data_IF_907994698063
#
_entry.id   IF_907994698063
#
_cell.length_a   1.000
_cell.length_b   1.000
_cell.length_c   1.000
_cell.angle_alpha   90.00
_cell.angle_beta   90.00
_cell.angle_gamma   90.00
#
_symmetry.space_group_name_H-M   'P 1'
#
loop_
_entity.id
_entity.type
_entity.pdbx_description
1 polymer ?
#
# COMPACT_ATOMS: atom_id res chain seq x y z
N UNK A 1 -9.53 -13.89 16.97
CA UNK A 1 -9.76 -13.36 15.77
C UNK A 1 -8.67 -12.54 15.54
N UNK A 2 -7.94 -12.26 14.68
CA UNK A 2 -7.15 -11.93 14.15
C UNK A 2 -7.13 -10.24 13.35
N UNK A 3 -6.43 -9.87 13.64
CA UNK A 3 -6.73 -8.29 13.07
C UNK A 3 -5.49 -8.05 12.37
N UNK A 4 -5.93 -7.80 10.96
CA UNK A 4 -4.75 -7.78 9.69
C UNK A 4 -4.41 -6.28 9.72
N UNK A 5 -2.88 -5.91 9.71
CA UNK A 5 -2.24 -4.87 9.62
C UNK A 5 -2.90 -4.18 8.27
N UNK A 6 -2.66 -2.60 8.59
CA UNK A 6 -2.73 -2.27 7.09
C UNK A 6 -1.96 -2.72 6.02
N UNK A 7 -0.88 -3.00 6.16
CA UNK A 7 0.09 -3.47 5.21
C UNK A 7 -0.31 -5.09 4.88
N UNK A 8 -0.47 -5.76 5.36
CA UNK A 8 -1.29 -7.08 5.13
C UNK A 8 -2.64 -7.03 4.43
N UNK A 9 -3.80 -6.00 4.83
CA UNK A 9 -4.81 -5.96 4.02
C UNK A 9 -4.21 -5.38 2.52
N UNK A 10 -3.46 -4.57 2.39
CA UNK A 10 -2.86 -4.18 1.12
C UNK A 10 -2.32 -5.17 0.18
N UNK A 11 -1.23 -5.98 1.15
CA UNK A 11 -0.75 -7.76 0.24
C UNK A 11 -2.01 -7.98 -0.33
N UNK A 12 -3.28 -8.00 0.54
CA UNK A 12 -4.46 -9.41 0.15
C UNK A 12 -5.19 -8.81 -1.27
N UNK A 13 -5.53 -7.47 -1.08
CA UNK A 13 -5.70 -6.33 -2.38
C UNK A 13 -5.00 -6.58 -3.37
N UNK A 14 -3.61 -6.31 -3.33
CA UNK A 14 -2.62 -5.89 -4.79
C UNK A 14 -2.91 -7.82 -5.28
N UNK A 15 -3.27 -8.62 -4.29
CA UNK A 15 -2.98 -10.17 -4.97
C UNK A 15 -4.77 -9.99 -4.94
N UNK A 16 -5.47 -9.67 -5.09
CA UNK A 16 -6.57 -10.12 -5.89
C UNK A 16 -7.03 -9.16 -7.02
N UNK A 17 -6.27 -7.73 -7.14
CA UNK A 17 -5.98 -7.15 -8.74
C UNK A 17 -5.11 -7.49 -9.43
N UNK A 18 -4.53 -8.94 -9.14
CA UNK A 18 -3.38 -9.10 -10.08
C UNK A 18 -1.47 -7.87 -10.03
N UNK A 19 -2.42 -7.15 -9.17
CA UNK A 19 -1.07 -6.21 -9.14
C UNK A 19 0.27 -6.29 -8.49
N UNK A 20 1.59 -6.06 -8.77
CA UNK A 20 2.32 -6.15 -7.91
C UNK A 20 2.93 -4.81 -7.23
N UNK A 21 3.55 -5.13 -5.67
CA UNK A 21 4.44 -4.39 -4.91
C UNK A 21 4.80 -2.92 -6.27
N UNK A 22 5.55 -3.29 -6.80
CA UNK A 22 6.38 -2.85 -7.66
C UNK A 22 5.51 -1.54 -8.40
N UNK A 23 4.31 -1.96 -8.82
CA UNK A 23 2.99 -1.17 -9.68
C UNK A 23 2.48 -0.42 -9.14
N UNK A 24 2.46 -0.66 -7.73
CA UNK A 24 1.99 0.00 -6.39
C UNK A 24 3.25 1.05 -5.98
N UNK A 25 4.54 1.02 -5.79
CA UNK A 25 4.91 2.12 -5.91
C UNK A 25 5.31 2.78 -7.29
N UNK A 26 4.76 2.59 -8.30
CA UNK A 26 5.19 3.54 -9.47
C UNK A 26 3.69 4.34 -9.44
N UNK A 27 2.98 4.35 -9.06
CA UNK A 27 1.63 4.87 -8.83
C UNK A 27 1.62 5.74 -7.67
N UNK A 28 2.01 5.77 -6.57
CA UNK A 28 2.84 6.36 -5.52
C UNK A 28 3.46 7.26 -6.10
N UNK A 29 4.69 6.99 -6.60
CA UNK A 29 5.58 8.09 -7.26
C UNK A 29 4.91 8.90 -8.10
N UNK A 30 4.11 8.56 -9.00
CA UNK A 30 2.80 9.72 -9.65
C UNK A 30 2.28 10.66 -8.94
N UNK A 31 1.67 9.89 -7.66
CA UNK A 31 1.22 10.87 -7.06
C UNK A 31 1.53 11.97 -6.29
N UNK A 32 2.77 11.52 -5.71
CA UNK A 32 3.41 12.10 -4.68
C UNK A 32 4.90 12.62 -5.47
N UNK A 33 5.16 12.68 -6.62
CA UNK A 33 6.91 13.27 -7.11
C UNK A 33 7.74 13.01 -6.57
N UNK A 34 8.05 11.64 -5.69
CA UNK A 34 8.49 11.16 -4.53
C UNK A 34 9.23 9.58 -4.93
N UNK A 35 10.14 9.60 -5.28
CA UNK A 35 10.67 8.30 -5.51
C UNK A 35 10.52 6.86 -4.73
N UNK A 36 9.68 6.15 -4.97
CA UNK A 36 9.09 5.12 -3.81
C UNK A 36 9.90 3.88 -4.78
N UNK A 37 10.82 3.15 -3.91
CA UNK A 37 11.13 1.98 -4.29
C UNK A 37 10.68 0.30 -3.88
N UNK A 38 10.09 -0.66 -5.12
CA UNK A 38 9.44 -1.84 -4.70
C UNK A 38 10.16 -1.92 -3.16
N UNK A 39 11.59 -2.36 -3.07
CA UNK A 39 12.43 -2.16 -1.30
C UNK A 39 11.43 -1.50 -0.62
N UNK A 40 11.49 -0.33 -0.50
CA UNK A 40 11.31 0.70 0.39
C UNK A 40 9.66 0.23 0.61
N UNK A 41 8.82 0.23 -0.12
CA UNK A 41 7.63 -0.15 -0.07
C UNK A 41 7.29 -1.44 1.17
N UNK A 42 8.01 -2.52 0.04
CA UNK A 42 7.86 -3.66 0.92
C UNK A 42 8.22 -3.35 2.88
N UNK A 43 9.33 -3.01 2.82
CA UNK A 43 9.70 -2.71 3.96
C UNK A 43 8.44 -1.91 4.87
N UNK A 44 8.00 -0.73 4.44
CA UNK A 44 7.09 -0.12 4.92
C UNK A 44 5.74 -1.02 4.93
N UNK A 45 5.25 -1.94 4.27
CA UNK A 45 4.69 -2.61 4.38
C UNK A 45 4.98 -3.88 5.76
N UNK A 46 5.88 -4.12 5.61
CA UNK A 46 6.08 -5.06 6.70
C UNK A 46 6.43 -4.71 8.34
N UNK A 47 6.57 -3.33 8.45
CA UNK A 47 6.73 -2.40 9.81
C UNK A 47 5.43 -1.68 9.94
N UNK A 48 4.74 -1.90 9.41
CA UNK A 48 3.07 -1.28 9.20
C UNK A 48 2.83 -0.12 9.80
N UNK A 49 4.09 0.61 9.23
CA UNK A 49 4.68 2.26 9.15
C UNK A 49 4.08 3.17 8.15
N UNK A 50 2.81 3.43 8.48
CA UNK A 50 2.23 4.12 7.62
C UNK A 50 1.13 5.44 8.14
N UNK A 51 1.42 6.56 7.68
CA UNK A 51 0.22 8.26 8.72
C UNK A 51 -0.78 7.58 7.45
N UNK A 52 -1.95 8.43 8.59
CA UNK A 52 -3.39 8.10 7.60
C UNK A 52 -3.35 8.84 6.40
N UNK A 53 -2.78 9.71 6.02
CA UNK A 53 -2.69 10.30 4.63
C UNK A 53 -2.31 9.16 3.64
N UNK A 54 -1.08 8.43 4.32
CA UNK A 54 -0.80 7.56 3.25
C UNK A 54 -1.34 6.57 2.99
N UNK A 55 -2.34 5.62 4.49
CA UNK A 55 -3.46 5.06 3.72
C UNK A 55 -4.22 5.24 3.23
N UNK A 56 -4.77 6.75 3.00
CA UNK A 56 -6.25 7.13 1.96
C UNK A 56 -5.47 7.20 0.75
N UNK A 57 -3.72 7.45 0.28
CA UNK A 57 -4.12 7.33 -0.78
C UNK A 57 -3.64 6.21 -1.01
N UNK A 58 -3.00 5.10 -0.79
CA UNK A 58 -2.94 3.94 -1.31
C UNK A 58 -4.40 3.44 -1.03
N UNK A 59 -5.54 3.63 -0.35
CA UNK A 59 -7.16 3.06 -0.37
C UNK A 59 -7.26 3.50 -1.89
N UNK A 60 -7.10 5.26 -1.79
CA UNK A 60 -7.34 5.39 -3.27
C UNK A 60 -7.05 4.72 -4.45
N UNK A 61 -5.83 4.70 -4.84
CA UNK A 61 -4.66 3.96 -5.70
C UNK A 61 -6.02 2.78 -6.00
N UNK A 62 -6.15 2.12 -4.93
CA UNK A 62 -6.41 0.50 -4.79
C UNK A 62 -7.78 0.42 -4.96
N UNK A 63 -8.30 1.39 -5.22
CA UNK A 63 -9.83 1.92 -5.38
C UNK A 63 -10.97 0.81 -4.70
N UNK A 64 -10.00 0.80 -3.11
CA UNK A 64 -11.03 -0.36 -2.06
C UNK A 64 -10.51 0.52 -0.83
N UNK A 65 -11.64 0.30 0.35
CA UNK A 65 -12.00 0.57 1.18
C UNK A 65 -10.96 0.03 2.60
N UNK A 66 -10.01 0.40 3.10
CA UNK A 66 -9.48 -0.26 4.04
C UNK A 66 -9.78 -0.33 5.47
N UNK A 67 -9.75 -1.16 6.30
CA UNK A 67 -9.96 -0.59 7.94
C UNK A 67 -9.10 -0.41 8.44
N UNK A 68 -9.27 0.63 8.86
CA UNK A 68 -7.66 1.25 9.65
C UNK A 68 -7.96 1.14 11.19
#
# INVERSE_FOLDING_TARGET
MISLTFGEQVKIVLSRKDMTIKELAEEIEARTGKKMSRQNLTQRLGRDNFQEQDMRMIADILGCPFRL
#
